data_IF_530649629684
#
_entry.id   IF_530649629684
#
_cell.length_a   1.000
_cell.length_b   1.000
_cell.length_c   1.000
_cell.angle_alpha   90.00
_cell.angle_beta   90.00
_cell.angle_gamma   90.00
#
_symmetry.space_group_name_H-M   'P 1'
#
loop_
_entity.id
_entity.type
_entity.pdbx_description
1 polymer ?
#
# COMPACT_ATOMS: atom_id res chain seq x y z
N UNK A 1 29.72 -7.97 -1.75
CA UNK A 1 28.29 -8.65 -1.80
C UNK A 1 26.98 -7.93 -2.35
N UNK A 2 26.92 -8.46 -3.30
CA UNK A 2 25.83 -7.92 -3.90
C UNK A 2 24.44 -6.56 -3.44
N UNK A 3 24.95 -6.02 -4.25
CA UNK A 3 23.87 -4.52 -3.24
C UNK A 3 22.49 -4.60 -3.11
N UNK A 4 21.94 -5.88 -3.95
CA UNK A 4 20.86 -5.88 -3.88
C UNK A 4 20.42 -7.10 -3.05
N UNK A 5 20.91 -7.90 -2.48
CA UNK A 5 21.13 -8.81 -2.20
C UNK A 5 20.74 -8.34 0.04
N UNK A 6 21.53 -7.17 -0.38
CA UNK A 6 21.33 -6.76 1.16
C UNK A 6 20.41 -6.10 1.29
N UNK A 7 19.35 -5.44 0.08
CA UNK A 7 17.56 -4.78 0.54
C UNK A 7 17.22 -5.77 0.27
N UNK A 8 17.31 -6.71 -0.50
CA UNK A 8 16.01 -8.09 -0.39
C UNK A 8 16.53 -8.36 1.19
N UNK A 9 17.47 -8.69 1.83
CA UNK A 9 17.79 -9.11 3.18
C UNK A 9 16.59 -8.19 4.29
N UNK A 10 16.84 -6.66 3.26
CA UNK A 10 16.18 -5.40 4.49
C UNK A 10 14.95 -5.70 4.27
N UNK A 11 14.63 -6.18 3.03
CA UNK A 11 13.14 -5.76 2.73
C UNK A 11 12.00 -7.09 3.46
N UNK A 12 12.96 -8.35 3.68
CA UNK A 12 12.54 -9.59 4.21
C UNK A 12 12.42 -9.20 5.91
N UNK A 13 12.98 -8.45 6.40
CA UNK A 13 13.48 -8.04 7.57
C UNK A 13 12.26 -7.46 8.09
N UNK A 14 12.15 -6.33 7.41
CA UNK A 14 10.69 -5.10 7.29
C UNK A 14 9.47 -6.08 7.68
N UNK A 15 9.52 -7.17 6.47
CA UNK A 15 8.00 -8.04 6.53
C UNK A 15 7.86 -8.37 7.58
N UNK A 16 9.04 -8.98 7.85
CA UNK A 16 9.18 -9.99 8.94
C UNK A 16 9.02 -9.07 10.61
N UNK A 17 9.60 -7.70 10.48
CA UNK A 17 9.49 -7.18 11.91
C UNK A 17 8.13 -6.88 11.51
N UNK A 18 7.38 -6.19 10.68
CA UNK A 18 5.93 -5.66 10.17
C UNK A 18 5.07 -6.78 10.91
N UNK A 19 5.34 -8.28 10.29
CA UNK A 19 4.23 -8.94 11.22
C UNK A 19 4.52 -9.46 12.25
N UNK A 20 6.08 -9.28 12.62
CA UNK A 20 5.81 -9.40 14.16
C UNK A 20 5.40 -8.95 15.07
N UNK A 21 5.13 -7.84 15.14
CA UNK A 21 4.61 -6.25 15.32
C UNK A 21 3.02 -6.46 15.27
N UNK A 22 2.60 -6.70 14.25
CA UNK A 22 1.22 -6.85 14.12
C UNK A 22 0.60 -8.42 15.47
N UNK A 23 1.23 -9.49 14.82
CA UNK A 23 1.49 -10.74 15.58
C UNK A 23 1.14 -10.19 17.24
N UNK A 24 2.37 -9.36 17.99
CA UNK A 24 2.40 -8.53 18.91
C UNK A 24 1.21 -7.78 19.12
N UNK A 25 0.65 -7.14 18.66
CA UNK A 25 -0.77 -6.51 18.45
C UNK A 25 -2.16 -6.99 18.86
N UNK A 26 -2.07 -8.51 18.02
CA UNK A 26 -2.96 -9.29 17.89
C UNK A 26 -3.11 -9.92 19.33
N UNK A 27 -1.54 -10.18 19.67
CA UNK A 27 -1.44 -11.05 21.42
C UNK A 27 -1.83 -9.82 22.31
N UNK A 28 -1.50 -8.69 22.27
CA UNK A 28 -1.93 -7.51 23.65
C UNK A 28 -3.73 -6.94 23.15
N UNK A 29 -4.15 -7.14 21.88
CA UNK A 29 -5.30 -7.66 22.51
C UNK A 29 -6.29 -8.59 22.42
N UNK A 30 -5.55 -9.25 22.52
CA UNK A 30 -6.65 -10.87 23.17
C UNK A 30 -5.96 -10.96 24.77
N UNK A 31 -4.89 -9.91 25.26
CA UNK A 31 -4.88 -10.01 26.45
C UNK A 31 -6.24 -9.00 27.17
N UNK A 32 -6.43 -7.72 26.52
CA UNK A 32 -7.56 -7.07 26.81
C UNK A 32 -8.82 -7.54 26.98
N UNK A 33 -8.71 -8.45 25.90
CA UNK A 33 -10.20 -9.24 25.87
C UNK A 33 -10.27 -10.56 26.65
N UNK A 34 -9.46 -10.70 27.30
CA UNK A 34 -9.33 -11.41 28.35
C UNK A 34 -9.19 -11.12 30.24
N UNK A 35 -8.23 -9.93 29.79
CA UNK A 35 -7.87 -9.34 31.14
C UNK A 35 -9.14 -8.06 31.16
N UNK A 36 -10.50 -8.24 31.96
CA UNK A 36 -11.00 -7.48 32.34
C UNK A 36 -10.87 -7.29 34.24
N UNK A 37 -10.23 -6.06 33.81
CA UNK A 37 -10.36 -5.80 35.04
C UNK A 37 -11.09 -5.32 35.90
N UNK A 38 -11.73 -6.47 36.90
CA UNK A 38 -13.24 -5.28 37.73
C UNK A 38 -12.35 -4.29 38.97
N UNK A 39 -12.69 -3.58 37.87
CA UNK A 39 -13.27 -2.00 38.88
C UNK A 39 -14.22 -2.12 39.76
N UNK A 40 -14.73 -2.43 40.56
CA UNK A 40 -15.53 -2.31 41.70
C UNK A 40 -15.58 -1.01 42.18
N UNK A 41 -15.92 -0.20 41.93
CA UNK A 41 -15.87 0.83 43.03
C UNK A 41 -17.56 0.53 43.83
N UNK A 42 -17.93 -0.15 44.93
CA UNK A 42 -19.31 -0.06 45.52
C UNK A 42 -19.64 0.97 45.46
N UNK A 43 -20.97 1.37 44.97
CA UNK A 43 -22.14 2.55 45.60
C UNK A 43 -21.91 3.19 46.96
N UNK A 44 -21.85 3.88 47.39
CA UNK A 44 -21.78 4.56 48.57
C UNK A 44 -23.32 6.18 48.00
N UNK A 45 -24.74 4.77 48.36
CA UNK A 45 -25.93 5.68 47.89
C UNK A 45 -25.88 7.08 49.66
N UNK A 46 -25.60 8.28 49.18
CA UNK A 46 -26.78 8.93 50.64
C UNK A 46 -27.41 10.15 49.63
N UNK A 47 -28.58 9.71 50.36
CA UNK A 47 -30.36 10.02 49.87
C UNK A 47 -30.10 12.05 49.95
N UNK A 48 -31.04 12.62 48.36
CA UNK A 48 -31.61 14.01 49.30
C UNK A 48 -32.13 14.55 47.80
N UNK A 49 -33.08 13.90 46.96
CA UNK A 49 -34.18 14.78 46.71
C UNK A 49 -34.85 15.05 45.05
N UNK A 50 -34.98 14.59 44.35
CA UNK A 50 -35.79 14.79 43.23
C UNK A 50 -35.67 16.12 42.33
N UNK A 51 -35.69 16.89 41.34
CA UNK A 51 -36.45 17.00 40.69
C UNK A 51 -35.68 16.83 38.88
N UNK A 52 -35.87 15.43 38.43
CA UNK A 52 -35.27 14.65 37.73
C UNK A 52 -35.23 15.39 36.52
N UNK A 53 -34.01 15.32 35.79
CA UNK A 53 -33.38 15.69 34.22
C UNK A 53 -33.30 14.51 33.30
N UNK A 54 -33.39 13.56 34.70
CA UNK A 54 -32.59 12.03 34.21
C UNK A 54 -33.29 11.37 33.12
N UNK A 55 -34.13 11.73 32.52
CA UNK A 55 -35.22 11.36 31.04
C UNK A 55 -34.41 11.96 29.91
N UNK A 56 -32.88 12.78 30.12
CA UNK A 56 -32.60 13.27 29.33
C UNK A 56 -31.02 12.70 29.03
N UNK A 57 -30.65 11.93 29.54
CA UNK A 57 -29.24 11.09 29.82
C UNK A 57 -29.72 9.46 29.67
N UNK A 58 -30.34 9.42 28.96
CA UNK A 58 -30.38 8.60 27.48
C UNK A 58 -29.50 8.68 26.61
N UNK A 59 -27.98 9.35 27.02
CA UNK A 59 -27.37 9.93 25.86
C UNK A 59 -26.83 8.22 25.88
N UNK A 60 -27.91 7.98 24.16
CA UNK A 60 -26.93 6.87 24.12
C UNK A 60 -25.53 6.63 23.90
N UNK A 61 -24.69 5.66 24.80
CA UNK A 61 -23.51 5.50 24.55
C UNK A 61 -23.39 5.16 23.33
N UNK A 62 -23.36 5.75 22.24
CA UNK A 62 -22.82 5.51 20.55
C UNK A 62 -22.17 4.93 20.71
N UNK A 63 -22.32 3.78 20.35
CA UNK A 63 -20.98 2.59 20.11
C UNK A 63 -19.90 3.46 18.91
N UNK A 64 -18.48 3.23 19.75
CA UNK A 64 -17.58 4.13 19.08
C UNK A 64 -17.50 3.70 17.58
N UNK A 65 -18.51 2.39 16.85
CA UNK A 65 -18.37 2.58 15.61
C UNK A 65 -20.13 3.44 14.45
N UNK A 66 -20.93 3.76 15.58
CA UNK A 66 -22.11 4.90 15.10
C UNK A 66 -20.86 5.98 14.62
N UNK A 67 -20.27 6.88 15.79
CA UNK A 67 -19.51 8.06 15.99
C UNK A 67 -18.39 7.97 14.45
N UNK A 68 -17.87 6.80 14.60
CA UNK A 68 -16.72 6.76 13.20
C UNK A 68 -17.87 6.88 11.72
N UNK A 69 -18.87 6.47 12.00
CA UNK A 69 -19.59 6.31 10.46
C UNK A 69 -19.93 7.93 10.27
N UNK A 70 -20.57 8.45 11.18
CA UNK A 70 -20.97 9.89 11.50
C UNK A 70 -19.92 10.92 10.91
N UNK A 71 -18.55 10.50 11.46
CA UNK A 71 -17.72 11.46 10.67
C UNK A 71 -17.30 11.08 9.36
N UNK A 72 -17.07 9.55 9.19
CA UNK A 72 -17.02 9.64 7.60
C UNK A 72 -18.02 9.88 6.74
N UNK A 73 -19.48 10.28 7.18
CA UNK A 73 -20.40 11.04 6.68
C UNK A 73 -19.84 12.26 5.80
N UNK A 74 -20.00 12.99 7.21
CA UNK A 74 -18.85 14.74 6.90
C UNK A 74 -17.91 14.98 6.31
N UNK A 75 -17.22 13.93 6.53
CA UNK A 75 -15.95 14.03 5.73
C UNK A 75 -16.08 13.88 3.96
N UNK A 76 -17.22 13.10 3.87
CA UNK A 76 -17.49 12.73 2.20
C UNK A 76 -18.29 13.85 2.06
N UNK A 77 -19.74 14.49 2.60
CA UNK A 77 -20.03 16.23 2.39
C UNK A 77 -19.14 17.06 2.44
N UNK A 78 -17.99 17.45 3.42
CA UNK A 78 -17.12 18.59 2.95
C UNK A 78 -16.47 18.13 1.51
N UNK A 79 -16.21 17.17 1.27
CA UNK A 79 -15.16 16.76 0.24
C UNK A 79 -15.99 17.21 -1.36
N UNK A 80 -17.16 16.45 -0.81
CA UNK A 80 -18.11 16.73 -2.08
C UNK A 80 -19.14 17.92 -2.78
N UNK A 81 -18.75 18.69 -1.26
CA UNK A 81 -18.75 20.35 -1.36
C UNK A 81 -18.10 21.09 -3.21
N UNK A 82 -17.02 20.53 -3.42
CA UNK A 82 -16.29 21.21 -4.53
C UNK A 82 -16.99 19.82 -5.36
N UNK A 83 -17.53 21.02 -6.33
CA UNK A 83 -18.01 20.36 -8.02
C UNK A 83 -17.49 19.52 -8.72
N UNK A 84 -15.71 19.70 -8.76
CA UNK A 84 -15.13 18.75 -9.22
C UNK A 84 -14.77 17.79 -8.87
N UNK A 85 -15.01 17.31 -7.68
CA UNK A 85 -14.47 16.46 -7.02
C UNK A 85 -16.37 15.52 -6.92
N UNK A 86 -17.28 15.84 -6.84
CA UNK A 86 -18.56 15.87 -6.82
C UNK A 86 -18.75 15.17 -8.79
N UNK A 87 -18.31 16.02 -9.77
CA UNK A 87 -18.40 15.39 -10.96
C UNK A 87 -17.20 13.49 -11.05
N UNK A 88 -16.21 13.88 -10.60
CA UNK A 88 -15.32 13.24 -10.62
C UNK A 88 -16.07 11.36 -9.54
N UNK A 89 -16.50 11.81 -8.60
CA UNK A 89 -16.87 10.90 -7.62
C UNK A 89 -18.29 10.20 -8.38
N UNK A 90 -19.26 10.88 -9.73
CA UNK A 90 -20.13 10.91 -10.10
C UNK A 90 -19.46 9.41 -11.28
N UNK A 91 -18.69 10.23 -11.97
CA UNK A 91 -17.89 9.58 -12.81
C UNK A 91 -17.52 7.80 -12.52
N UNK A 92 -16.49 8.11 -11.76
CA UNK A 92 -16.39 6.79 -10.67
C UNK A 92 -17.12 6.20 -10.41
N UNK A 93 -18.48 6.20 -9.98
CA UNK A 93 -19.60 5.53 -9.69
C UNK A 93 -20.36 4.96 -10.95
N UNK A 94 -19.60 5.49 -11.84
CA UNK A 94 -20.62 5.23 -13.77
C UNK A 94 -19.73 4.13 -13.76
N UNK A 95 -18.41 3.50 -13.40
CA UNK A 95 -17.34 1.91 -13.32
C UNK A 95 -17.43 1.57 -12.18
N UNK A 96 -18.44 1.08 -11.70
CA UNK A 96 -18.44 0.70 -10.41
C UNK A 96 -18.01 -0.65 -10.09
N UNK A 97 -18.67 -1.26 -11.44
CA UNK A 97 -18.42 -2.66 -11.84
C UNK A 97 -16.58 -3.15 -11.99
N UNK A 98 -15.71 -1.88 -12.41
CA UNK A 98 -14.28 -2.18 -12.55
C UNK A 98 -13.61 -1.92 -11.46
N UNK A 99 -13.92 -1.02 -10.25
CA UNK A 99 -13.23 -1.32 -8.97
C UNK A 99 -13.77 -2.20 -8.57
N UNK A 100 -15.31 -2.73 -8.58
CA UNK A 100 -15.15 -4.30 -8.08
C UNK A 100 -14.62 -5.29 -8.65
N UNK A 101 -14.45 -5.05 -9.50
CA UNK A 101 -13.15 -6.31 -10.41
C UNK A 101 -11.31 -6.33 -9.38
N UNK A 102 -11.38 -4.75 -9.67
CA UNK A 102 -9.85 -4.77 -9.45
C UNK A 102 -9.88 -4.71 -7.63
N UNK A 103 -10.63 -4.00 -6.57
CA UNK A 103 -10.11 -3.71 -5.04
C UNK A 103 -11.31 -5.11 -4.97
N UNK A 104 -12.12 -5.65 -5.32
CA UNK A 104 -13.34 -6.77 -4.12
C UNK A 104 -14.44 -5.65 -3.79
N UNK A 105 -14.56 -4.32 -3.85
CA UNK A 105 -15.16 -3.84 -3.24
C UNK A 105 -15.99 -3.03 -4.00
N UNK A 106 -17.18 -2.13 -3.48
CA UNK A 106 -17.80 -1.12 -4.29
C UNK A 106 -17.04 -0.23 -4.42
N UNK A 107 -16.94 0.52 -5.65
CA UNK A 107 -16.68 2.22 -5.66
C UNK A 107 -17.06 3.14 -4.27
N UNK A 108 -16.49 3.52 -3.46
CA UNK A 108 -17.12 4.83 -2.53
C UNK A 108 -16.10 6.07 -2.02
N UNK A 109 -17.01 6.88 -2.21
CA UNK A 109 -15.85 8.26 -1.60
C UNK A 109 -15.80 8.19 -0.34
N UNK A 110 -15.09 7.38 0.30
CA UNK A 110 -14.34 7.16 1.59
C UNK A 110 -13.26 6.93 2.09
N UNK A 111 -12.97 7.48 2.80
CA UNK A 111 -11.35 7.09 4.06
C UNK A 111 -10.88 5.64 3.51
N UNK A 112 -12.24 4.77 3.94
CA UNK A 112 -11.68 3.28 3.91
C UNK A 112 -10.89 2.55 2.39
N UNK A 113 -12.21 3.25 1.29
CA UNK A 113 -11.82 3.22 0.10
C UNK A 113 -10.57 3.64 -0.78
N UNK A 114 -9.93 4.68 0.25
CA UNK A 114 -8.74 5.77 -0.10
C UNK A 114 -7.91 4.81 0.37
N UNK A 115 -7.77 3.87 1.96
CA UNK A 115 -6.42 3.22 2.50
C UNK A 115 -6.57 1.49 1.24
N UNK A 116 -7.85 1.04 0.63
CA UNK A 116 -7.97 0.57 0.24
C UNK A 116 -6.94 -0.08 -1.27
N UNK A 117 -7.37 1.44 -1.90
CA UNK A 117 -6.42 1.78 -3.21
C UNK A 117 -5.31 2.59 -3.11
N UNK A 118 -4.91 2.70 -1.91
CA UNK A 118 -3.36 3.02 -1.19
C UNK A 118 -2.31 1.83 -0.99
N UNK A 119 -3.05 0.82 -0.67
CA UNK A 119 -2.55 -0.84 -0.03
C UNK A 119 -2.56 -1.38 -1.08
N UNK A 120 -3.39 -1.45 -2.15
CA UNK A 120 -3.67 -2.38 -3.67
C UNK A 120 -2.42 -1.74 -4.88
N UNK A 121 -2.31 -0.36 -4.76
CA UNK A 121 -1.14 -0.02 -5.64
C UNK A 121 0.24 -0.19 -5.12
N UNK A 122 0.21 0.08 -3.50
CA UNK A 122 1.89 -0.31 -2.96
C UNK A 122 1.89 -1.56 -2.98
N UNK A 123 1.08 -2.63 -2.58
CA UNK A 123 0.99 -3.86 -2.66
C UNK A 123 1.73 -4.90 -4.34
N UNK A 124 0.82 -4.03 -5.42
CA UNK A 124 0.95 -4.15 -6.88
C UNK A 124 2.56 -4.23 -7.07
N UNK A 125 3.05 -2.41 -6.62
CA UNK A 125 4.01 -2.37 -7.37
C UNK A 125 5.15 -3.14 -6.36
N UNK A 126 5.31 -3.76 -5.00
CA UNK A 126 5.79 -4.72 -4.39
C UNK A 126 6.32 -5.83 -4.92
N UNK A 127 5.44 -6.32 -5.18
CA UNK A 127 4.92 -7.89 -5.53
C UNK A 127 5.40 -7.68 -6.93
N UNK A 128 5.40 -6.95 -8.19
CA UNK A 128 5.84 -6.60 -9.55
C UNK A 128 7.43 -6.48 -9.20
N UNK A 129 8.35 -5.67 -8.17
CA UNK A 129 9.49 -5.78 -7.94
C UNK A 129 10.25 -7.01 -7.61
N UNK A 130 9.38 -7.61 -6.23
CA UNK A 130 9.82 -8.55 -6.23
C UNK A 130 9.94 -10.15 -6.90
N UNK A 131 8.76 -10.35 -7.87
CA UNK A 131 8.98 -11.32 -8.90
C UNK A 131 9.49 -10.87 -9.98
N UNK A 132 10.12 -10.01 -10.41
CA UNK A 132 10.79 -9.17 -11.43
C UNK A 132 12.18 -9.81 -10.96
N UNK A 133 12.47 -9.55 -9.47
CA UNK A 133 13.85 -9.78 -8.94
C UNK A 133 14.18 -11.56 -9.34
N UNK A 134 13.53 -11.79 -9.54
CA UNK A 134 13.57 -13.57 -9.72
C UNK A 134 13.57 -13.82 -11.54
N UNK A 135 15.26 -14.23 -11.69
CA UNK A 135 15.74 -14.62 -13.19
C UNK A 135 14.83 -14.97 -13.84
N UNK A 136 14.08 -15.96 -13.48
CA UNK A 136 13.00 -16.52 -14.71
C UNK A 136 11.45 -16.20 -14.76
N UNK A 137 11.45 -15.15 -14.68
CA UNK A 137 10.06 -14.22 -15.04
C UNK A 137 10.32 -13.19 -15.90
N UNK A 138 9.84 -12.94 -17.17
CA UNK A 138 9.80 -12.01 -18.39
C UNK A 138 9.24 -10.81 -17.48
N UNK A 139 9.50 -9.30 -17.80
CA UNK A 139 8.74 -8.31 -17.71
C UNK A 139 7.51 -8.38 -17.01
N UNK A 140 6.15 -8.81 -18.44
CA UNK A 140 5.20 -8.83 -18.57
C UNK A 140 4.95 -10.28 -18.06
N UNK A 141 5.53 -11.20 -17.61
CA UNK A 141 5.05 -12.30 -16.92
C UNK A 141 4.90 -11.81 -14.90
N UNK A 142 5.92 -11.37 -15.06
CA UNK A 142 6.08 -10.86 -13.29
C UNK A 142 5.02 -9.75 -13.13
N UNK A 143 4.70 -8.58 -13.87
CA UNK A 143 3.17 -7.99 -14.09
C UNK A 143 2.14 -8.51 -13.93
N UNK A 144 1.98 -10.03 -14.50
CA UNK A 144 0.58 -10.48 -14.39
C UNK A 144 0.42 -11.12 -13.44
N UNK A 145 1.40 -11.63 -12.85
CA UNK A 145 1.12 -12.86 -11.84
C UNK A 145 1.18 -11.64 -10.40
N UNK A 146 1.99 -10.36 -10.29
CA UNK A 146 1.60 -9.88 -9.54
C UNK A 146 0.37 -9.33 -9.36
N UNK A 147 0.16 -8.94 -10.45
CA UNK A 147 -1.30 -8.39 -10.58
C UNK A 147 -2.24 -9.66 -10.42
N UNK A 148 -2.26 -10.54 -10.76
CA UNK A 148 -3.08 -11.76 -10.28
C UNK A 148 -2.98 -11.97 -8.53
N UNK A 149 -1.58 -11.82 -8.34
CA UNK A 149 -2.23 -12.23 -6.59
C UNK A 149 -2.59 -11.28 -6.07
N UNK A 150 -2.71 -10.31 -6.60
CA UNK A 150 -3.33 -8.83 -5.79
C UNK A 150 -4.81 -9.00 -5.94
N UNK A 151 -5.18 -9.44 -7.43
CA UNK A 151 -6.73 -9.18 -7.86
C UNK A 151 -6.71 -10.45 -6.52
N UNK A 152 -6.98 -11.72 -6.42
CA UNK A 152 -6.67 -12.73 -5.21
C UNK A 152 -7.35 -12.36 -3.82
N UNK A 153 -6.26 -11.53 -3.35
CA UNK A 153 -5.77 -11.17 -2.22
C UNK A 153 -7.20 -9.76 -2.24
N UNK A 154 -7.34 -9.00 -3.24
CA UNK A 154 -8.67 -7.86 -3.02
C UNK A 154 -9.81 -8.75 -2.55
N UNK A 155 -9.86 -9.89 -3.76
CA UNK A 155 -11.54 -10.21 -3.26
C UNK A 155 -11.68 -11.50 -2.54
N UNK A 156 -10.39 -11.59 -1.37
CA UNK A 156 -10.46 -11.89 -0.23
C UNK A 156 -10.69 -11.20 0.97
N UNK A 157 -10.68 -9.97 0.44
CA UNK A 157 -11.48 -8.49 1.67
C UNK A 157 -10.04 -8.52 2.45
N UNK A 158 -8.76 -8.99 2.19
CA UNK A 158 -7.68 -8.72 2.84
C UNK A 158 -7.19 -7.02 3.14
N UNK A 159 -7.23 -6.08 1.87
CA UNK A 159 -7.32 -4.23 1.69
C UNK A 159 -9.02 -4.18 2.98
N UNK A 160 -9.82 -4.39 2.90
CA UNK A 160 -11.20 -3.93 3.85
C UNK A 160 -10.44 -4.38 5.18
N UNK A 161 -10.07 -5.61 5.51
CA UNK A 161 -9.53 -5.77 6.73
C UNK A 161 -8.74 -4.93 7.34
N UNK A 162 -7.28 -4.87 6.87
CA UNK A 162 -6.56 -3.50 7.16
C UNK A 162 -7.13 -2.36 7.03
N UNK A 163 -7.68 -2.05 6.33
CA UNK A 163 -8.40 -0.27 6.22
C UNK A 163 -9.02 -0.46 7.32
N UNK A 164 -9.77 -1.57 7.92
CA UNK A 164 -10.50 -1.30 9.11
C UNK A 164 -10.06 -1.21 10.31
N UNK A 165 -9.08 -2.19 10.46
CA UNK A 165 -8.07 -2.56 11.38
C UNK A 165 -7.64 -1.06 11.71
N UNK A 166 -6.74 -0.19 10.82
CA UNK A 166 -6.49 1.06 10.71
C UNK A 166 -7.31 2.09 11.34
N UNK A 167 -7.93 2.33 10.70
CA UNK A 167 -9.47 3.29 10.81
C UNK A 167 -9.72 2.79 12.49
N UNK A 168 -9.87 1.91 12.86
CA UNK A 168 -10.37 1.39 14.10
C UNK A 168 -8.82 1.92 15.43
N UNK A 169 -7.55 1.74 14.77
CA UNK A 169 -6.37 1.95 15.50
C UNK A 169 -6.34 3.60 15.51
N UNK A 170 -6.81 4.40 14.45
CA UNK A 170 -6.79 5.70 14.59
C UNK A 170 -8.02 6.24 15.77
N UNK A 171 -9.21 5.81 15.57
CA UNK A 171 -10.28 6.32 16.57
C UNK A 171 -10.07 5.71 17.77
N UNK A 172 -9.67 4.36 18.23
CA UNK A 172 -10.08 4.11 19.31
C UNK A 172 -8.98 4.12 20.64
N UNK A 173 -8.15 4.56 20.18
CA UNK A 173 -6.98 5.11 20.71
C UNK A 173 -7.06 6.65 21.18
N UNK A 174 -6.32 7.31 22.38
CA UNK A 174 -6.79 8.70 23.03
C UNK A 174 -5.85 9.47 22.43
N UNK A 175 -5.91 10.73 22.27
CA UNK A 175 -5.26 11.93 21.12
C UNK A 175 -3.93 11.45 20.85
N UNK A 176 -2.92 12.10 22.35
CA UNK A 176 -1.76 11.55 22.25
C UNK A 176 -0.86 10.51 20.89
N UNK A 177 -1.77 9.29 21.17
CA UNK A 177 -1.58 7.63 21.07
C UNK A 177 -1.74 8.08 19.09
N UNK A 178 -3.20 8.40 19.05
CA UNK A 178 -3.77 8.75 17.89
C UNK A 178 -2.75 9.71 16.94
N UNK A 179 -2.10 10.66 17.19
CA UNK A 179 -1.38 11.65 16.91
C UNK A 179 0.13 11.00 16.29
N UNK A 180 0.46 9.85 17.08
CA UNK A 180 1.22 9.36 16.56
C UNK A 180 1.08 8.52 15.86
N UNK A 181 0.21 7.30 15.60
CA UNK A 181 -0.31 6.78 14.28
C UNK A 181 -0.46 7.65 13.25
N UNK A 182 -0.86 8.47 13.34
CA UNK A 182 -0.85 9.43 12.04
C UNK A 182 0.20 9.42 11.36
N UNK A 183 1.10 10.27 12.46
CA UNK A 183 2.64 10.24 12.35
C UNK A 183 3.26 9.10 11.56
N UNK A 184 2.95 7.76 12.16
CA UNK A 184 3.32 7.15 11.85
C UNK A 184 3.23 6.36 10.29
N UNK A 185 2.25 6.29 10.10
CA UNK A 185 0.99 5.99 9.00
C UNK A 185 1.72 6.94 8.10
N UNK A 186 1.88 8.53 7.78
CA UNK A 186 2.45 9.39 6.89
C UNK A 186 3.94 9.03 7.20
N UNK A 187 4.48 9.12 8.33
CA UNK A 187 6.36 8.63 7.89
C UNK A 187 6.31 7.27 6.86
N UNK A 188 5.47 6.52 7.24
CA UNK A 188 5.20 4.91 6.17
C UNK A 188 5.07 5.45 4.58
N UNK A 189 4.19 6.11 4.64
CA UNK A 189 3.84 6.73 3.21
C UNK A 189 4.73 7.92 2.90
N UNK A 190 5.67 8.05 2.97
CA UNK A 190 7.01 9.11 2.78
C UNK A 190 7.66 8.26 2.95
N UNK A 191 8.20 6.93 3.62
CA UNK A 191 9.10 6.20 3.35
C UNK A 191 8.89 5.33 2.22
N UNK A 192 7.60 4.77 1.60
CA UNK A 192 7.41 4.02 0.63
C UNK A 192 7.92 5.04 -0.64
N UNK A 193 7.29 6.07 -0.67
CA UNK A 193 7.62 7.05 -1.82
C UNK A 193 9.22 7.11 -2.47
N UNK A 194 9.94 7.34 -1.06
CA UNK A 194 11.55 7.32 -1.26
C UNK A 194 11.94 5.97 -1.68
N UNK A 195 11.15 5.17 -0.85
CA UNK A 195 11.84 3.96 -1.18
C UNK A 195 11.83 3.21 -2.95
N UNK A 196 10.50 3.94 -3.42
CA UNK A 196 10.18 3.66 -5.03
C UNK A 196 11.42 4.21 -5.73
N UNK A 197 11.51 5.86 -5.19
CA UNK A 197 12.43 6.52 -5.62
C UNK A 197 13.54 5.89 -5.78
N UNK A 198 14.31 5.71 -4.94
CA UNK A 198 15.73 5.02 -4.64
C UNK A 198 15.99 3.82 -5.67
N UNK A 199 14.93 2.77 -6.18
CA UNK A 199 14.89 1.74 -6.66
C UNK A 199 15.28 2.28 -8.44
N UNK A 200 14.55 2.86 -8.64
CA UNK A 200 14.23 3.41 -9.97
C UNK A 200 15.47 4.24 -10.84
N UNK A 201 16.74 4.77 -10.01
CA UNK A 201 17.80 5.12 -10.15
C UNK A 201 18.90 3.90 -10.49
N UNK A 202 18.78 3.04 -9.84
CA UNK A 202 19.73 1.86 -10.16
C UNK A 202 19.13 1.02 -11.22
N UNK A 203 18.14 0.81 -11.78
CA UNK A 203 17.84 0.12 -12.64
C UNK A 203 17.75 1.20 -14.06
N UNK A 204 17.52 2.69 -14.00
CA UNK A 204 17.95 3.17 -15.14
C UNK A 204 19.56 3.17 -15.54
N UNK A 205 20.65 3.26 -14.27
CA UNK A 205 22.37 2.89 -14.30
C UNK A 205 22.21 1.74 -14.96
N UNK A 206 21.52 0.22 -14.65
CA UNK A 206 21.77 -0.70 -15.08
C UNK A 206 21.38 -0.79 -16.34
N UNK A 207 20.21 -0.46 -16.90
CA UNK A 207 19.43 -0.45 -18.12
C UNK A 207 20.23 0.49 -19.18
N UNK A 208 21.16 1.42 -18.99
CA UNK A 208 21.92 2.22 -19.56
C UNK A 208 23.24 1.91 -19.71
N UNK A 209 23.94 0.82 -18.60
CA UNK A 209 24.88 0.23 -18.66
C UNK A 209 25.23 -1.01 -19.55
N UNK A 210 23.64 -1.79 -19.74
CA UNK A 210 23.42 -3.16 -20.70
C UNK A 210 23.39 -2.25 -21.88
N UNK A 211 22.48 -1.26 -22.04
CA UNK A 211 22.30 -1.16 -23.40
C UNK A 211 23.58 -0.11 -24.09
N UNK A 212 24.71 -0.02 -23.45
CA UNK A 212 26.24 0.86 -23.84
C UNK A 212 26.60 -0.93 -24.09
N UNK A 213 27.04 -1.81 -23.41
CA UNK A 213 27.47 -3.54 -23.56
C UNK A 213 26.84 -3.81 -25.14
N UNK A 214 25.47 -3.49 -25.48
CA UNK A 214 24.86 -4.13 -26.85
C UNK A 214 25.57 -3.07 -27.88
N UNK A 215 25.36 -1.76 -27.52
CA UNK A 215 26.07 -0.93 -28.58
C UNK A 215 27.70 -1.41 -29.08
N UNK A 216 28.12 -1.46 -27.66
CA UNK A 216 29.72 -1.62 -28.06
C UNK A 216 30.04 -2.81 -28.89
N UNK A 217 29.29 -4.00 -28.67
CA UNK A 217 29.06 -5.35 -28.98
C UNK A 217 28.74 -5.42 -30.51
N UNK A 218 27.78 -4.80 -30.77
CA UNK A 218 27.08 -3.95 -31.98
C UNK A 218 28.22 -3.50 -33.18
N UNK A 219 28.81 -2.44 -32.77
CA UNK A 219 29.68 -1.69 -33.09
C UNK A 219 31.17 -2.60 -33.22
N UNK A 220 31.33 -3.81 -32.84
CA UNK A 220 32.34 -4.25 -32.72
C UNK A 220 32.41 -5.02 -33.93
N UNK A 221 30.60 -6.00 -33.87
CA UNK A 221 30.82 -6.84 -35.35
C UNK A 221 30.60 -5.99 -36.45
N UNK A 222 30.28 -4.69 -36.45
CA UNK A 222 30.58 -4.13 -37.91
C UNK A 222 31.48 -3.71 -38.14
N UNK A 223 32.52 -3.48 -36.95
CA UNK A 223 33.91 -2.80 -37.76
C UNK A 223 34.64 -3.93 -38.13
N UNK A 224 34.40 -5.48 -37.46
CA UNK A 224 34.71 -6.79 -38.08
C UNK A 224 34.48 -7.06 -39.43
N UNK A 225 32.96 -6.71 -39.55
CA UNK A 225 32.55 -7.25 -40.89
C UNK A 225 33.08 -6.34 -41.88
N UNK A 226 33.38 -4.73 -41.87
CA UNK A 226 33.37 -3.62 -42.52
C UNK A 226 35.26 -4.44 -43.30
N UNK A 227 36.28 -4.55 -41.85
CA UNK A 227 37.81 -5.40 -42.23
C UNK A 227 37.59 -6.29 -43.09
N UNK A 228 36.79 -7.60 -42.60
CA UNK A 228 36.49 -8.40 -43.81
C UNK A 228 36.18 -8.35 -45.03
N UNK A 229 35.55 -7.34 -45.36
CA UNK A 229 34.99 -6.85 -46.85
C UNK A 229 36.16 -6.20 -47.26
N UNK A 230 36.66 -5.30 -46.70
CA UNK A 230 37.84 -4.48 -47.33
C UNK A 230 39.07 -4.94 -47.64
N UNK A 231 39.62 -6.60 -46.61
CA UNK A 231 40.27 -7.41 -46.87
C UNK A 231 39.96 -8.34 -48.27
N UNK A 232 38.74 -8.35 -48.52
CA UNK A 232 38.34 -9.29 -50.11
C UNK A 232 38.41 -8.36 -51.29
N UNK A 233 38.33 -7.15 -50.84
CA UNK A 233 38.26 -6.18 -52.20
C UNK A 233 39.71 -6.06 -52.04
N UNK A 234 40.63 -5.84 -51.39
CA UNK A 234 42.21 -5.37 -51.43
C UNK A 234 42.54 -7.01 -51.81
N UNK A 235 42.06 -8.01 -52.34
CA UNK A 235 42.50 -9.47 -52.77
C UNK A 235 41.55 -9.04 -54.25
N UNK A 236 40.75 -8.88 -54.68
CA UNK A 236 40.23 -8.60 -55.86
C UNK A 236 41.22 -7.77 -57.02
N UNK A 237 41.28 -6.20 -56.15
CA UNK A 237 42.25 -5.31 -56.71
C UNK A 237 43.80 -6.02 -57.00
N UNK A 238 44.46 -6.58 -56.70
CA UNK A 238 46.12 -7.32 -56.99
C UNK A 238 45.44 -8.12 -57.60
N UNK A 239 44.54 -9.05 -58.39
CA UNK A 239 44.46 -9.88 -59.39
C UNK A 239 44.50 -9.63 -60.86
N UNK A 240 43.73 -8.01 -60.93
CA UNK A 240 44.13 -7.34 -61.82
C UNK A 240 45.36 -7.02 -62.57
#
# INVERSE_FOLDING_TARGET
MNKNKTNILRLIFLIFLFNSFFLSLHFVSSLTVFGGFPLANPLQSEDGNLENPVDKFHEVEQTSSEKIDSLMQQWQELLLKNEFLKELDNSFKKINMFFFVLFGENYSFSLYFFLIFVFWISLLINFYYIIRSYSTFSEFASAFISFSIILINAHLGLFKTISKFLISLIFDFGTVVRLLIVFGILAFLIYLIFFFKGNFKSIKEERDKEQEKQDREILHSEAETIKEKNEELSKFVNKK
#
